data_IF_127422032814
#
_entry.id   IF_127422032814
#
_cell.length_a   1.000
_cell.length_b   1.000
_cell.length_c   1.000
_cell.angle_alpha   90.00
_cell.angle_beta   90.00
_cell.angle_gamma   90.00
#
_symmetry.space_group_name_H-M   'P 1'
#
loop_
_entity.id
_entity.type
_entity.pdbx_description
1 polymer ?
#
# COMPACT_ATOMS: atom_id res chain seq x y z
N UNK A 1 -11.14 10.78 16.33
CA UNK A 1 -12.28 11.14 15.71
C UNK A 1 -13.01 9.64 15.38
N UNK A 2 -12.66 8.21 14.90
CA UNK A 2 -13.36 7.04 14.98
C UNK A 2 -14.09 6.61 16.79
N UNK A 3 -12.95 7.26 17.37
CA UNK A 3 -13.29 6.92 18.57
C UNK A 3 -14.45 7.44 19.36
N UNK A 4 -14.75 8.44 19.27
CA UNK A 4 -15.97 9.36 19.17
C UNK A 4 -17.04 8.77 18.45
N UNK A 5 -16.89 8.75 17.43
CA UNK A 5 -18.28 7.79 16.48
C UNK A 5 -18.36 6.75 16.71
N UNK A 6 -16.87 5.66 17.60
CA UNK A 6 -17.39 4.22 17.75
C UNK A 6 -18.40 4.25 19.10
N UNK A 7 -17.84 5.26 20.30
CA UNK A 7 -18.74 6.00 21.71
C UNK A 7 -20.15 5.93 21.36
N UNK A 8 -20.36 6.67 19.83
CA UNK A 8 -21.85 7.10 19.27
C UNK A 8 -22.46 6.44 19.01
N UNK A 9 -22.00 4.60 18.84
CA UNK A 9 -22.50 3.74 18.02
C UNK A 9 -23.26 4.25 16.36
N UNK A 10 -22.01 5.05 16.05
CA UNK A 10 -21.93 5.60 14.85
C UNK A 10 -21.31 5.58 13.53
N UNK A 11 -20.28 4.90 13.98
CA UNK A 11 -19.13 4.03 13.42
C UNK A 11 -19.50 3.42 12.24
N UNK A 12 -18.45 4.29 11.27
CA UNK A 12 -18.56 3.34 9.77
C UNK A 12 -17.27 2.63 9.48
N UNK A 13 -17.78 1.40 8.41
CA UNK A 13 -16.36 0.95 7.96
C UNK A 13 -15.58 2.35 7.04
N UNK A 14 -16.67 3.24 6.74
CA UNK A 14 -15.55 4.29 6.48
C UNK A 14 -14.37 5.10 6.89
N UNK A 15 -15.52 5.31 8.40
CA UNK A 15 -14.40 6.31 9.32
C UNK A 15 -13.37 5.31 9.50
N UNK A 16 -13.62 4.10 9.68
CA UNK A 16 -12.39 3.01 10.05
C UNK A 16 -11.46 3.60 8.89
N UNK A 17 -11.42 2.92 7.97
CA UNK A 17 -10.92 3.01 6.80
C UNK A 17 -9.86 4.36 6.66
N UNK A 18 -10.63 5.47 6.84
CA UNK A 18 -9.91 6.87 7.00
C UNK A 18 -8.80 7.14 8.45
N UNK A 19 -9.33 6.33 9.62
CA UNK A 19 -8.48 6.08 10.77
C UNK A 19 -6.96 5.28 10.29
N UNK A 20 -7.50 4.02 9.38
CA UNK A 20 -6.24 4.21 8.89
C UNK A 20 -5.29 4.37 7.91
N UNK A 21 -6.01 5.01 7.02
CA UNK A 21 -4.83 5.22 6.07
C UNK A 21 -4.49 7.25 7.37
N UNK A 22 -5.30 7.68 7.83
CA UNK A 22 -4.55 8.61 8.67
C UNK A 22 -3.22 8.15 9.80
N UNK A 23 -3.26 7.39 9.68
CA UNK A 23 -2.56 7.04 10.91
C UNK A 23 -1.10 6.13 10.38
N UNK A 24 -1.22 5.68 9.15
CA UNK A 24 -0.26 4.96 8.09
C UNK A 24 0.26 6.40 7.17
N UNK A 25 -0.02 7.40 7.14
CA UNK A 25 0.34 8.57 6.87
C UNK A 25 1.21 9.16 7.49
N UNK A 26 0.58 9.76 8.43
CA UNK A 26 1.49 10.28 9.84
C UNK A 26 2.78 9.87 10.10
N UNK A 27 2.65 7.98 10.01
CA UNK A 27 4.35 7.31 10.22
C UNK A 27 5.09 7.44 9.13
N UNK A 28 4.35 7.35 7.95
CA UNK A 28 5.28 7.60 6.59
C UNK A 28 5.82 8.33 6.09
N UNK A 29 5.55 9.43 7.24
CA UNK A 29 5.92 10.77 6.88
C UNK A 29 6.67 11.33 7.81
N UNK A 30 7.25 10.16 9.11
CA UNK A 30 7.98 10.33 10.20
C UNK A 30 7.66 11.39 10.74
N UNK A 31 6.02 11.74 11.47
CA UNK A 31 5.47 12.38 12.32
C UNK A 31 5.37 11.97 13.64
N UNK A 32 5.24 10.08 13.41
CA UNK A 32 4.45 9.44 14.36
C UNK A 32 6.07 8.48 14.78
N UNK A 33 6.20 8.78 15.72
CA UNK A 33 7.29 7.50 16.50
C UNK A 33 7.08 6.09 16.26
N UNK A 34 7.63 5.33 16.07
CA UNK A 34 7.18 3.46 15.85
C UNK A 34 6.25 2.93 17.12
N UNK A 35 6.72 3.00 18.62
CA UNK A 35 6.09 2.87 19.76
C UNK A 35 4.19 3.40 19.50
N UNK A 36 4.66 4.45 18.89
CA UNK A 36 2.92 5.06 18.92
C UNK A 36 1.89 4.63 18.12
N UNK A 37 2.74 4.60 16.82
CA UNK A 37 2.29 3.79 15.48
C UNK A 37 1.55 2.35 15.82
N UNK A 38 2.74 1.09 16.74
CA UNK A 38 2.17 -0.14 17.12
C UNK A 38 0.95 0.37 18.42
N UNK A 39 1.31 0.92 18.71
CA UNK A 39 0.10 1.00 20.15
C UNK A 39 -1.51 1.47 18.89
N UNK A 40 -1.38 2.48 17.94
CA UNK A 40 -2.54 2.94 17.09
C UNK A 40 -3.38 1.60 16.34
N UNK A 41 -1.94 0.86 15.52
CA UNK A 41 -2.31 -0.19 14.72
C UNK A 41 -3.03 -1.25 15.46
N UNK A 42 -2.40 -1.90 16.73
CA UNK A 42 -3.02 -2.90 17.34
C UNK A 42 -4.57 -2.51 17.87
N UNK A 43 -5.09 -0.88 18.52
CA UNK A 43 -6.16 -0.72 18.61
C UNK A 43 -7.36 -1.03 17.05
N UNK A 44 -6.89 -0.05 16.10
CA UNK A 44 -7.44 -0.44 14.70
C UNK A 44 -7.95 -1.95 14.43
N UNK A 45 -6.94 -2.95 14.64
CA UNK A 45 -6.52 -4.15 14.29
C UNK A 45 -7.98 -4.84 15.26
N UNK A 46 -8.02 -4.30 17.09
CA UNK A 46 -9.05 -4.64 17.46
C UNK A 46 -10.57 -3.91 17.06
N UNK A 47 -10.57 -3.09 16.70
CA UNK A 47 -11.61 -2.38 15.67
C UNK A 47 -12.04 -3.21 14.83
N UNK A 48 -11.19 -3.52 13.57
CA UNK A 48 -11.28 -4.49 12.59
C UNK A 48 -11.87 -5.87 12.55
N UNK A 49 -11.40 -6.40 13.79
CA UNK A 49 -11.55 -7.44 14.31
C UNK A 49 -13.02 -7.90 15.33
N UNK A 50 -13.44 -6.66 15.95
CA UNK A 50 -14.96 -6.96 16.53
C UNK A 50 -16.13 -6.24 15.83
N UNK A 51 -15.81 -5.05 15.31
CA UNK A 51 -16.41 -4.62 14.42
C UNK A 51 -16.33 -3.94 12.83
N UNK A 52 -15.25 -4.08 12.37
CA UNK A 52 -14.92 -3.83 11.47
C UNK A 52 -15.36 -4.92 10.38
N UNK A 53 -16.42 -4.74 8.82
CA UNK A 53 -16.61 -5.63 8.44
C UNK A 53 -17.84 -6.45 8.49
N UNK A 54 -18.68 -5.82 9.74
CA UNK A 54 -19.78 -6.13 10.01
C UNK A 54 -20.61 -6.46 8.71
N UNK A 55 -21.16 -7.50 8.17
CA UNK A 55 -22.00 -7.61 7.06
C UNK A 55 -23.30 -6.33 7.09
N UNK A 56 -23.38 -5.22 6.85
CA UNK A 56 -24.24 -4.90 6.53
C UNK A 56 -24.79 -5.73 4.54
N UNK A 57 -25.21 -6.25 5.46
CA UNK A 57 -26.08 -7.22 3.99
C UNK A 57 -27.06 -6.41 3.41
N UNK A 58 -26.47 -5.45 2.15
CA UNK A 58 -27.68 -4.35 2.16
C UNK A 58 -28.44 -5.86 0.72
N UNK A 59 -29.85 -5.86 1.31
CA UNK A 59 -30.74 -6.82 0.21
C UNK A 59 -31.13 -5.80 -0.50
N UNK A 60 -30.66 -5.59 -1.55
CA UNK A 60 -31.34 -5.07 -2.51
C UNK A 60 -32.58 -5.54 -2.74
N UNK A 61 -33.98 -5.21 -3.30
CA UNK A 61 -35.16 -5.23 -3.52
C UNK A 61 -35.09 -5.12 -5.20
N UNK A 62 -35.07 -6.74 -6.14
CA UNK A 62 -35.43 -6.07 -7.80
C UNK A 62 -36.68 -5.58 -8.11
N UNK A 63 -37.22 -5.25 -9.09
CA UNK A 63 -38.63 -5.07 -9.71
C UNK A 63 -39.26 -5.68 -9.17
N UNK A 64 -38.97 -7.06 -9.64
CA UNK A 64 -39.72 -7.91 -9.17
C UNK A 64 -40.33 -8.57 -8.09
N UNK A 65 -39.51 -8.13 -6.79
CA UNK A 65 -39.92 -8.08 -5.18
C UNK A 65 -38.87 -9.46 -4.76
N UNK A 66 -37.89 -9.70 -5.61
CA UNK A 66 -36.82 -10.51 -5.37
C UNK A 66 -36.06 -9.77 -4.14
N UNK A 67 -35.56 -10.35 -3.36
CA UNK A 67 -34.52 -9.86 -2.43
C UNK A 67 -32.68 -10.40 -2.47
N UNK A 68 -31.94 -9.82 -3.54
CA UNK A 68 -30.99 -10.56 -3.78
C UNK A 68 -29.92 -9.76 -2.67
N UNK A 69 -29.01 -10.71 -1.87
CA UNK A 69 -27.98 -9.92 -1.19
C UNK A 69 -26.99 -9.53 -2.15
N UNK A 70 -27.31 -8.21 -2.42
CA UNK A 70 -26.12 -7.58 -3.03
C UNK A 70 -24.66 -7.48 -2.22
N UNK A 71 -23.57 -8.43 -2.50
CA UNK A 71 -22.39 -8.11 -1.90
C UNK A 71 -21.84 -6.46 -1.90
N UNK A 72 -22.18 -5.82 -1.11
CA UNK A 72 -21.86 -4.50 -0.32
C UNK A 72 -21.13 -5.07 0.54
N UNK A 73 -20.09 -4.98 0.42
CA UNK A 73 -19.42 -3.89 1.35
C UNK A 73 -17.73 -4.04 1.06
N UNK A 74 -17.07 -3.25 0.94
CA UNK A 74 -15.63 -3.09 1.28
C UNK A 74 -15.01 -3.78 2.40
N UNK A 75 -14.18 -4.20 2.63
CA UNK A 75 -13.42 -5.32 3.27
C UNK A 75 -12.07 -4.44 3.76
N UNK A 76 -12.22 -4.61 5.10
CA UNK A 76 -10.55 -3.81 5.62
C UNK A 76 -9.88 -5.06 5.96
N UNK A 77 -9.12 -5.28 6.09
CA UNK A 77 -7.74 -6.13 6.46
C UNK A 77 -6.24 -5.52 6.49
N UNK A 78 -5.87 -6.07 7.55
CA UNK A 78 -4.44 -5.76 7.39
C UNK A 78 -3.35 -6.47 7.45
N UNK A 79 -2.08 -6.02 6.83
CA UNK A 79 -0.89 -7.13 6.81
C UNK A 79 0.58 -6.46 6.68
N UNK A 80 1.54 -7.21 6.45
CA UNK A 80 2.75 -6.70 6.61
C UNK A 80 3.23 -6.14 5.12
N UNK A 81 3.48 -4.70 5.04
CA UNK A 81 3.37 -3.94 3.77
C UNK A 81 4.88 -3.85 3.93
N UNK A 82 6.11 -3.58 2.78
CA UNK A 82 7.33 -3.15 2.67
C UNK A 82 7.26 -1.81 2.65
N UNK A 83 8.21 -0.33 3.42
CA UNK A 83 8.04 0.54 2.96
C UNK A 83 8.87 1.30 1.93
N UNK A 84 7.65 0.60 0.86
CA UNK A 84 8.17 0.70 -0.95
C UNK A 84 7.05 2.30 -1.31
N UNK A 85 7.35 2.82 -1.97
CA UNK A 85 6.63 4.03 -2.46
C UNK A 85 5.79 3.24 -4.17
N UNK A 86 4.61 3.27 -3.73
CA UNK A 86 3.74 2.98 -4.88
C UNK A 86 4.31 1.20 -6.03
N UNK A 87 4.71 0.40 -4.85
CA UNK A 87 5.16 -0.99 -5.68
C UNK A 87 4.32 -1.24 -6.64
N UNK A 88 3.12 -1.35 -5.80
CA UNK A 88 2.24 -1.88 -6.86
C UNK A 88 1.83 -1.27 -8.09
N UNK A 89 1.95 0.14 -8.24
CA UNK A 89 1.67 0.67 -9.40
C UNK A 89 3.00 0.87 -10.72
N UNK A 90 4.05 0.31 -9.84
CA UNK A 90 5.45 0.64 -10.74
C UNK A 90 6.33 -0.50 -10.58
N UNK A 91 7.53 -0.28 -10.47
CA UNK A 91 8.82 -1.86 -10.59
C UNK A 91 9.52 -1.29 -9.28
N UNK A 92 9.97 -2.71 -9.29
CA UNK A 92 10.66 -2.88 -7.70
C UNK A 92 11.47 -1.44 -7.46
N UNK A 93 12.05 -1.69 -8.68
CA UNK A 93 13.69 -0.71 -8.77
C UNK A 93 13.36 0.75 -8.12
N UNK A 94 12.59 0.82 -9.08
CA UNK A 94 12.15 2.34 -8.88
C UNK A 94 11.47 2.78 -8.20
N UNK A 95 10.51 1.80 -7.22
CA UNK A 95 10.19 1.87 -5.84
C UNK A 95 11.19 1.99 -4.82
N UNK A 96 12.41 1.27 -4.88
CA UNK A 96 13.30 1.21 -3.77
C UNK A 96 13.99 2.40 -4.25
N UNK A 97 14.31 2.58 -4.74
CA UNK A 97 15.17 3.97 -5.44
C UNK A 97 15.02 5.17 -4.56
N UNK A 98 13.23 5.60 -4.80
CA UNK A 98 12.57 6.68 -4.69
C UNK A 98 11.72 6.92 -2.94
N UNK A 99 12.15 5.58 -2.49
CA UNK A 99 11.54 5.39 -0.91
C UNK A 99 12.33 5.78 -0.01
N UNK A 100 11.88 6.97 0.43
CA UNK A 100 13.02 7.89 1.69
C UNK A 100 13.45 6.93 2.62
N UNK A 101 13.28 5.91 3.16
CA UNK A 101 13.93 4.72 3.52
C UNK A 101 14.92 4.08 3.25
N UNK A 102 15.02 3.87 1.93
CA UNK A 102 15.86 2.72 1.70
C UNK A 102 17.13 4.43 0.37
N UNK A 103 16.32 5.40 0.40
CA UNK A 103 17.47 6.49 -0.68
C UNK A 103 18.01 6.82 0.74
N UNK A 104 17.61 7.34 1.85
CA UNK A 104 18.93 7.75 2.76
C UNK A 104 19.75 6.92 3.56
N UNK A 105 19.22 5.38 3.42
CA UNK A 105 20.93 4.25 4.18
C UNK A 105 21.74 4.22 2.82
N UNK A 106 21.11 3.89 1.40
CA UNK A 106 21.81 3.30 0.58
C UNK A 106 23.11 4.52 -0.01
N UNK A 107 21.91 5.91 0.23
CA UNK A 107 22.45 7.26 -0.60
C UNK A 107 22.67 7.04 -2.11
N UNK A 108 20.86 6.39 -2.92
CA UNK A 108 21.02 6.01 -3.72
C UNK A 108 20.91 6.80 -4.91
N UNK A 109 20.66 8.12 -4.35
CA UNK A 109 20.96 9.64 -5.13
C UNK A 109 22.44 9.53 -5.89
N UNK A 110 23.65 8.97 -5.37
CA UNK A 110 24.71 8.64 -5.90
C UNK A 110 25.30 7.64 -6.85
N UNK A 111 25.82 7.36 -7.71
CA UNK A 111 26.54 6.07 -8.80
C UNK A 111 26.93 5.46 -7.99
N UNK A 112 27.55 5.51 -6.63
CA UNK A 112 27.71 4.52 -5.57
C UNK A 112 26.83 3.63 -4.65
N UNK A 113 25.97 4.71 -4.29
CA UNK A 113 24.61 4.16 -3.64
C UNK A 113 23.52 3.25 -5.27
N UNK A 114 23.04 3.37 -6.37
CA UNK A 114 23.01 3.18 -7.19
C UNK A 114 23.26 1.64 -7.47
N UNK A 115 24.60 1.23 -7.85
CA UNK A 115 25.74 0.21 -7.50
C UNK A 115 25.14 -0.40 -6.58
N UNK A 116 25.45 0.43 -4.93
CA UNK A 116 24.86 -1.02 -4.01
C UNK A 116 23.67 -1.29 -4.34
N UNK A 117 22.58 -0.82 -4.40
CA UNK A 117 21.54 -1.00 -4.55
C UNK A 117 21.28 -2.54 -5.88
N UNK A 118 21.84 -2.02 -7.08
CA UNK A 118 21.68 -3.19 -7.65
C UNK A 118 22.40 -4.54 -7.25
N UNK A 119 23.47 -4.41 -7.05
CA UNK A 119 24.70 -5.58 -6.33
C UNK A 119 23.84 -6.35 -5.17
N UNK A 120 22.72 -5.29 -4.45
CA UNK A 120 21.85 -5.53 -3.11
C UNK A 120 20.53 -6.50 -3.82
N UNK A 121 20.18 -6.47 -5.03
CA UNK A 121 18.85 -6.99 -5.61
C UNK A 121 20.14 -8.62 -6.02
N UNK A 122 20.90 -8.28 -7.08
CA UNK A 122 21.61 -9.37 -7.64
C UNK A 122 21.87 -10.57 -6.46
N UNK A 123 22.50 -10.00 -5.15
CA UNK A 123 22.98 -10.72 -3.95
C UNK A 123 21.34 -11.52 -3.41
N UNK A 124 20.29 -11.00 -3.55
CA UNK A 124 18.88 -11.73 -3.46
C UNK A 124 18.54 -12.87 -4.62
N UNK A 125 19.25 -12.60 -5.77
CA UNK A 125 18.99 -13.46 -6.93
C UNK A 125 17.84 -12.93 -7.86
N UNK A 126 17.40 -11.70 -7.73
CA UNK A 126 16.31 -10.90 -8.59
C UNK A 126 17.27 -10.16 -9.73
N UNK A 127 16.62 -10.80 -10.99
CA UNK A 127 17.14 -9.89 -11.94
C UNK A 127 16.63 -8.85 -11.94
N UNK A 128 17.73 -8.01 -12.42
CA UNK A 128 17.31 -6.42 -13.21
C UNK A 128 16.66 -5.83 -13.96
N UNK A 129 16.38 -6.97 -14.87
CA UNK A 129 15.37 -6.76 -16.06
C UNK A 129 13.66 -6.91 -15.25
N UNK A 130 13.61 -8.27 -14.31
CA UNK A 130 12.51 -8.06 -13.47
C UNK A 130 12.14 -7.23 -12.52
N UNK A 131 13.58 -6.63 -11.75
CA UNK A 131 12.86 -5.24 -11.25
C UNK A 131 12.81 -4.49 -11.46
N UNK A 132 12.96 -4.07 -13.15
CA UNK A 132 12.90 -3.22 -13.96
C UNK A 132 11.85 -3.10 -14.49
N UNK A 133 10.73 -4.27 -14.46
CA UNK A 133 9.73 -4.58 -15.01
C UNK A 133 8.32 -4.02 -14.19
N UNK A 134 7.18 -3.97 -14.35
CA UNK A 134 5.90 -3.10 -13.66
C UNK A 134 5.90 -4.49 -12.43
N UNK A 135 5.57 -4.34 -11.46
CA UNK A 135 5.70 -5.15 -9.95
C UNK A 135 4.30 -5.96 -10.65
N UNK A 136 3.27 -5.43 -10.71
CA UNK A 136 2.23 -6.41 -11.21
C UNK A 136 2.52 -7.71 -12.57
N UNK A 137 3.54 -7.64 -12.88
CA UNK A 137 3.73 -8.68 -14.10
C UNK A 137 5.02 -9.26 -13.53
N UNK A 138 6.02 -9.06 -12.16
CA UNK A 138 6.90 -9.71 -12.06
C UNK A 138 6.41 -10.99 -11.44
N UNK A 139 7.22 -12.17 -11.77
CA UNK A 139 6.86 -13.44 -11.35
C UNK A 139 6.39 -13.75 -9.89
N UNK A 140 5.45 -14.29 -9.95
CA UNK A 140 4.90 -14.92 -8.35
C UNK A 140 6.01 -15.69 -7.77
N UNK A 141 6.59 -16.26 -7.98
CA UNK A 141 7.67 -17.33 -7.01
C UNK A 141 8.83 -15.98 -6.62
N UNK A 142 9.05 -15.29 -7.69
CA UNK A 142 10.00 -14.39 -7.26
C UNK A 142 9.30 -13.50 -6.17
N UNK A 143 8.48 -13.30 -6.55
CA UNK A 143 7.47 -12.50 -5.08
C UNK A 143 7.49 -13.05 -4.10
N UNK A 144 6.69 -14.22 -3.96
CA UNK A 144 6.61 -14.90 -2.84
C UNK A 144 8.36 -15.12 -1.74
N UNK A 145 9.29 -15.08 -2.68
CA UNK A 145 10.28 -15.25 -2.47
C UNK A 145 11.33 -13.62 -1.79
N UNK A 146 10.42 -12.89 -2.25
CA UNK A 146 10.74 -11.94 -1.55
C UNK A 146 10.71 -10.91 -0.74
N UNK A 147 9.36 -11.16 0.16
CA UNK A 147 9.67 -11.49 1.76
C UNK A 147 11.20 -11.70 2.64
N UNK A 148 11.37 -13.20 2.60
CA UNK A 148 12.03 -13.73 2.87
C UNK A 148 13.85 -13.25 2.51
N UNK A 149 13.71 -12.67 1.35
CA UNK A 149 15.19 -12.40 0.67
C UNK A 149 15.44 -10.73 1.37
N UNK A 150 14.47 -10.42 1.20
CA UNK A 150 14.46 -8.78 1.96
C UNK A 150 14.95 -9.00 3.39
N UNK A 151 14.20 -9.62 4.52
CA UNK A 151 14.38 -9.92 5.51
C UNK A 151 15.85 -10.46 6.13
N UNK A 152 16.24 -11.39 4.52
CA UNK A 152 17.56 -11.87 4.83
C UNK A 152 18.51 -11.04 4.41
N UNK A 153 18.92 -9.92 4.09
CA UNK A 153 19.69 -9.49 3.04
C UNK A 153 19.64 -7.50 3.51
N UNK A 154 18.35 -7.28 4.06
CA UNK A 154 18.22 -5.61 3.94
C UNK A 154 18.62 -5.36 5.47
N UNK A 155 18.61 -6.15 6.73
CA UNK A 155 19.75 -5.99 7.85
C UNK A 155 20.89 -5.69 7.60
N UNK A 156 22.16 -6.26 6.92
CA UNK A 156 23.22 -5.65 6.28
C UNK A 156 23.39 -4.40 6.38
N UNK A 157 22.55 -3.62 5.41
CA UNK A 157 22.51 -2.27 4.94
C UNK A 157 22.24 -1.86 6.24
N UNK A 158 21.61 -1.92 6.91
CA UNK A 158 20.69 -0.76 8.14
C UNK A 158 19.42 -0.52 7.71
N UNK A 159 19.15 -1.21 7.08
CA UNK A 159 17.28 -1.61 6.29
C UNK A 159 16.56 -2.56 7.26
N UNK A 160 16.64 -2.51 8.87
CA UNK A 160 16.31 -3.50 9.64
C UNK A 160 14.79 -3.30 9.74
N UNK A 161 14.09 -2.14 9.66
CA UNK A 161 12.57 -2.09 10.21
C UNK A 161 11.87 -2.07 8.72
N UNK A 162 11.98 -2.64 7.11
CA UNK A 162 11.84 -2.66 6.51
C UNK A 162 10.52 -3.10 6.09
N UNK A 163 9.66 -3.71 6.64
CA UNK A 163 8.16 -4.18 6.87
C UNK A 163 7.10 -3.60 8.04
N UNK A 164 6.22 -2.81 7.77
CA UNK A 164 5.35 -2.18 8.75
C UNK A 164 3.90 -2.54 8.48
N UNK A 165 3.00 -2.81 9.58
CA UNK A 165 1.75 -3.30 9.38
C UNK A 165 1.05 -2.69 9.53
N UNK A 166 0.47 -2.73 8.05
CA UNK A 166 -0.57 -2.12 7.50
C UNK A 166 -1.68 -2.10 6.80
N UNK A 167 -2.55 -1.73 6.69
CA UNK A 167 -3.75 -1.90 6.37
C UNK A 167 -4.25 -2.22 4.87
N UNK A 168 -5.52 -3.23 4.13
CA UNK A 168 -5.83 -3.13 3.20
C UNK A 168 -7.37 -2.97 3.29
N UNK A 169 -8.32 -2.12 2.00
CA UNK A 169 -9.15 -1.87 1.82
C UNK A 169 -9.63 -3.08 0.58
N UNK A 170 -10.37 -4.33 0.77
CA UNK A 170 -10.65 -5.29 -0.50
C UNK A 170 -12.16 -4.74 -0.80
N UNK A 171 -12.25 -4.87 -1.93
CA UNK A 171 -13.58 -4.11 -2.30
C UNK A 171 -14.34 -5.97 -3.05
N UNK A 172 -15.47 -6.10 -2.97
CA UNK A 172 -16.12 -7.18 -2.68
C UNK A 172 -16.68 -7.03 -4.54
N UNK A 173 -16.23 -8.06 -5.51
CA UNK A 173 -16.72 -9.06 -6.61
C UNK A 173 -17.44 -7.70 -7.56
N UNK A 174 -16.71 -7.80 -9.23
CA UNK A 174 -16.86 -8.54 -10.24
C UNK A 174 -17.84 -9.20 -10.08
N UNK A 175 -19.01 -8.94 -10.81
CA UNK A 175 -19.85 -9.23 -11.59
C UNK A 175 -18.86 -8.84 -13.22
N UNK A 176 -18.84 -9.30 -14.35
CA UNK A 176 -18.22 -8.37 -15.63
C UNK A 176 -19.12 -7.88 -15.55
N UNK A 177 -20.04 -7.81 -15.62
CA UNK A 177 -21.52 -7.20 -16.20
C UNK A 177 -22.03 -5.98 -15.55
N UNK A 178 -22.13 -5.98 -14.13
CA UNK A 178 -22.62 -5.49 -13.04
C UNK A 178 -21.35 -4.21 -12.33
N UNK A 179 -19.90 -4.77 -12.20
CA UNK A 179 -18.54 -3.91 -12.08
C UNK A 179 -17.97 -3.41 -13.60
N UNK A 180 -18.46 -3.77 -14.77
CA UNK A 180 -18.19 -2.92 -15.84
C UNK A 180 -18.78 -1.62 -15.55
N UNK A 181 -20.19 -1.40 -15.43
CA UNK A 181 -21.26 -0.36 -15.26
C UNK A 181 -20.63 0.42 -13.97
N UNK A 182 -20.73 0.40 -12.38
CA UNK A 182 -19.78 0.63 -11.41
C UNK A 182 -18.28 1.21 -12.00
N UNK A 183 -17.89 0.69 -12.57
CA UNK A 183 -16.27 0.66 -12.78
C UNK A 183 -16.50 1.43 -13.74
N UNK A 184 -17.19 2.03 -14.74
CA UNK A 184 -17.58 2.96 -16.11
C UNK A 184 -17.91 4.45 -15.25
N UNK A 185 -18.67 4.46 -14.17
CA UNK A 185 -19.07 5.52 -13.33
C UNK A 185 -18.08 6.02 -12.60
N UNK A 186 -17.15 4.98 -11.56
CA UNK A 186 -16.44 5.13 -11.16
C UNK A 186 -14.91 5.47 -11.81
N UNK A 187 -15.27 5.12 -13.32
CA UNK A 187 -13.75 5.18 -14.09
C UNK A 187 -12.99 6.84 -14.25
N UNK A 188 -13.94 7.78 -13.67
CA UNK A 188 -13.28 9.13 -13.51
C UNK A 188 -12.75 8.93 -12.37
N UNK A 189 -12.69 8.30 -11.02
CA UNK A 189 -12.41 8.25 -9.51
C UNK A 189 -10.79 7.48 -9.97
N UNK A 190 -10.62 6.20 -11.09
CA UNK A 190 -9.93 5.67 -11.19
C UNK A 190 -8.97 6.32 -11.84
N UNK A 191 -9.16 6.91 -12.95
CA UNK A 191 -8.50 7.59 -13.62
C UNK A 191 -8.07 8.70 -13.49
N UNK A 192 -8.49 9.55 -12.43
CA UNK A 192 -7.79 10.78 -11.29
C UNK A 192 -6.79 10.10 -10.63
N UNK A 193 -6.99 8.64 -9.65
CA UNK A 193 -6.21 7.74 -9.03
C UNK A 193 -4.89 7.71 -9.89
N UNK A 194 -5.08 6.98 -11.11
CA UNK A 194 -4.30 6.89 -11.96
C UNK A 194 -2.95 7.80 -12.73
N UNK A 195 -4.05 8.73 -12.49
CA UNK A 195 -3.61 10.46 -12.88
C UNK A 195 -2.58 10.60 -11.56
N UNK A 196 -3.19 10.99 -11.12
CA UNK A 196 -2.23 10.98 -9.30
C UNK A 196 -1.25 10.63 -8.87
N UNK A 197 -1.17 8.73 -9.36
CA UNK A 197 -0.66 8.06 -9.21
C UNK A 197 1.04 8.64 -10.20
N UNK A 198 0.57 8.39 -11.72
CA UNK A 198 1.63 9.03 -12.44
C UNK A 198 2.29 10.20 -11.57
N UNK A 199 1.50 11.21 -11.58
CA UNK A 199 2.12 12.60 -10.93
C UNK A 199 2.80 12.45 -9.90
N UNK A 200 2.82 11.88 -9.10
CA UNK A 200 3.34 11.66 -8.50
C UNK A 200 4.18 10.74 -8.07
N UNK A 201 4.84 9.97 -9.22
CA UNK A 201 5.95 9.03 -9.61
C UNK A 201 6.92 10.23 -10.47
N UNK A 202 6.24 10.95 -11.17
CA UNK A 202 7.20 12.39 -11.89
C UNK A 202 7.90 12.92 -10.62
N UNK A 203 7.13 13.36 -10.06
CA UNK A 203 7.18 14.43 -8.81
C UNK A 203 8.61 13.76 -8.21
N UNK A 204 8.34 12.51 -7.67
CA UNK A 204 9.12 11.75 -6.68
C UNK A 204 10.94 12.09 -7.62
N UNK A 205 11.01 11.27 -9.03
CA UNK A 205 11.89 11.27 -10.17
C UNK A 205 12.54 12.41 -10.46
N UNK A 206 11.56 13.64 -9.86
CA UNK A 206 12.18 15.07 -10.06
C UNK A 206 12.86 15.44 -9.19
N UNK A 207 12.66 14.85 -8.09
CA UNK A 207 13.29 14.97 -6.47
C UNK A 207 14.54 14.61 -6.32
N UNK A 208 14.35 13.07 -6.76
CA UNK A 208 15.63 12.49 -6.78
C UNK A 208 16.70 12.69 -7.75
N UNK A 209 16.55 13.27 -8.90
CA UNK A 209 17.14 14.15 -10.12
C UNK A 209 18.14 15.44 -9.24
N UNK A 210 17.34 15.98 -8.50
CA UNK A 210 17.39 17.54 -7.91
C UNK A 210 18.79 17.44 -6.56
N UNK A 211 17.95 15.83 -5.78
CA UNK A 211 19.14 15.15 -5.34
C UNK A 211 20.79 14.81 -5.54
N UNK A 212 20.70 14.49 -6.98
CA UNK A 212 22.00 14.00 -7.17
C UNK A 212 22.58 15.33 -8.00
N UNK A 213 21.89 16.33 -8.34
CA UNK A 213 22.92 17.56 -9.29
C UNK A 213 23.23 18.43 -7.36
N UNK A 214 23.01 18.32 -6.43
CA UNK A 214 23.25 19.01 -4.94
C UNK A 214 24.72 18.54 -4.71
N UNK A 215 24.82 17.59 -4.89
CA UNK A 215 26.56 16.69 -4.77
C UNK A 215 27.34 16.62 -5.84
#
# INVERSE_FOLDING_TARGET
>A
MYDLSHSLRKNTNELLWLACVSITDQFLHERLTDERYQAGVMELEQYINSSGNLEAVTTVTLKDGTKIRAPQSSRITYEDEPRLMLLQEWNLFDSMLCSSYIATKLKTWSDNGMKKLKLLLARMGFSLVDCQQKYKYMDKEVKQLMKEEFERFLPEYGLTDFYYRSFLRLHGYRSKEFGMAYDALSLSNLDKLKAGMQQAIKIQRAILRQGSMAN
#
